data_IF_414462423205
#
_entry.id   IF_414462423205
#
_cell.length_a   1.000
_cell.length_b   1.000
_cell.length_c   1.000
_cell.angle_alpha   90.00
_cell.angle_beta   90.00
_cell.angle_gamma   90.00
#
_symmetry.space_group_name_H-M   'P 1'
#
loop_
_entity.id
_entity.type
_entity.pdbx_description
1 polymer ?
#
# COMPACT_ATOMS: atom_id res chain seq x y z
N UNK A 1 42.14 -18.84 17.41
CA UNK A 1 41.21 -19.01 17.79
C UNK A 1 40.12 -19.52 16.84
N UNK A 2 39.40 -20.39 16.23
CA UNK A 2 38.38 -20.03 14.90
C UNK A 2 37.10 -20.40 15.48
N UNK A 3 36.41 -19.35 15.80
CA UNK A 3 35.04 -19.69 15.39
C UNK A 3 34.67 -20.39 14.95
N UNK A 4 33.33 -21.63 15.90
CA UNK A 4 32.33 -22.34 14.83
C UNK A 4 31.19 -21.74 14.40
N UNK A 5 30.98 -22.33 13.66
CA UNK A 5 29.64 -21.99 12.82
C UNK A 5 27.94 -21.56 14.01
N UNK A 6 28.11 -22.88 14.74
CA UNK A 6 27.42 -22.45 16.11
C UNK A 6 27.38 -22.07 17.09
N UNK A 7 29.28 -21.70 17.66
CA UNK A 7 29.27 -20.55 18.45
C UNK A 7 28.38 -19.03 18.63
N UNK A 8 28.25 -19.00 20.08
CA UNK A 8 27.57 -17.98 19.92
C UNK A 8 28.65 -16.44 19.31
N UNK A 9 27.83 -15.44 18.84
CA UNK A 9 28.64 -14.62 17.99
C UNK A 9 28.88 -13.46 18.93
N UNK A 10 30.28 -13.45 18.07
CA UNK A 10 31.26 -12.29 18.82
C UNK A 10 30.78 -10.81 18.70
N UNK A 11 29.83 -10.43 18.28
CA UNK A 11 28.98 -9.06 18.03
C UNK A 11 28.38 -8.81 19.25
N UNK A 12 27.97 -9.48 20.81
CA UNK A 12 27.27 -9.94 21.51
C UNK A 12 25.35 -9.75 21.35
N UNK A 13 25.29 -10.12 19.92
CA UNK A 13 23.95 -10.00 19.41
C UNK A 13 23.08 -11.28 20.71
N UNK A 14 23.85 -12.47 21.22
CA UNK A 14 23.21 -13.53 21.70
C UNK A 14 22.73 -14.61 20.47
N UNK A 15 22.55 -14.67 18.85
CA UNK A 15 22.62 -15.73 18.03
C UNK A 15 23.84 -16.13 17.92
N UNK A 16 23.37 -17.71 17.00
CA UNK A 16 25.05 -17.96 16.77
C UNK A 16 25.10 -17.68 15.65
N UNK A 17 26.75 -17.03 15.30
CA UNK A 17 27.71 -16.94 14.49
C UNK A 17 26.74 -16.86 12.84
N UNK A 18 26.51 -18.17 12.79
CA UNK A 18 25.79 -18.79 11.29
C UNK A 18 24.78 -17.61 10.64
N UNK A 19 23.65 -17.36 12.14
CA UNK A 19 22.90 -16.75 11.62
C UNK A 19 22.90 -15.73 12.08
N UNK A 20 24.20 -14.78 12.17
CA UNK A 20 24.54 -13.40 12.31
C UNK A 20 25.76 -12.94 11.32
N UNK A 21 27.00 -12.48 12.03
CA UNK A 21 28.19 -12.09 11.51
C UNK A 21 28.05 -12.77 10.31
N UNK A 22 27.96 -14.16 10.13
CA UNK A 22 28.35 -14.84 8.89
C UNK A 22 27.47 -14.86 7.56
N UNK A 23 26.47 -15.31 8.08
CA UNK A 23 25.15 -14.57 6.87
C UNK A 23 25.42 -13.43 6.47
N UNK A 24 26.09 -12.22 7.61
CA UNK A 24 26.15 -10.97 7.24
C UNK A 24 27.31 -11.02 5.89
N UNK A 25 27.74 -12.37 5.78
CA UNK A 25 29.19 -11.98 4.59
C UNK A 25 28.73 -12.44 3.33
N UNK A 26 27.51 -13.44 2.82
CA UNK A 26 27.26 -13.55 1.75
C UNK A 26 27.47 -12.79 0.52
N UNK A 27 27.25 -13.02 -0.84
CA UNK A 27 28.21 -12.21 -2.41
C UNK A 27 26.63 -11.29 -2.51
N UNK A 28 25.38 -11.11 -1.65
CA UNK A 28 24.62 -10.13 -2.44
C UNK A 28 23.95 -9.18 -1.22
N UNK A 29 25.27 -9.15 -0.03
CA UNK A 29 24.22 -7.96 0.93
C UNK A 29 24.93 -6.49 0.50
N UNK A 30 23.40 -5.97 0.20
CA UNK A 30 23.48 -4.24 -0.20
C UNK A 30 24.74 -3.43 0.91
N UNK A 31 25.50 -2.67 0.60
CA UNK A 31 26.15 -2.13 1.61
C UNK A 31 25.72 -1.27 2.95
N UNK A 32 24.33 -1.58 3.00
CA UNK A 32 23.76 -0.63 3.49
C UNK A 32 22.55 -1.57 4.82
N UNK A 33 23.22 -2.59 5.38
CA UNK A 33 23.26 -3.52 6.30
C UNK A 33 23.92 -2.84 7.60
N UNK A 34 23.58 -3.55 9.15
CA UNK A 34 24.25 -3.12 9.67
C UNK A 34 25.96 -3.53 9.88
N UNK A 35 26.26 -4.57 9.34
CA UNK A 35 27.88 -4.92 9.23
C UNK A 35 28.11 -3.44 8.00
N UNK A 36 27.47 -2.89 6.92
CA UNK A 36 27.94 -1.65 6.31
C UNK A 36 28.19 -0.54 7.63
N UNK A 37 26.63 -0.06 7.66
CA UNK A 37 27.02 0.96 8.75
C UNK A 37 28.34 0.75 9.70
N UNK A 38 28.63 -0.15 10.73
CA UNK A 38 29.46 -0.78 11.94
C UNK A 38 31.23 -0.37 10.69
N UNK A 39 31.31 -0.45 9.32
CA UNK A 39 32.37 -0.43 8.50
C UNK A 39 32.31 1.02 8.33
N UNK A 40 31.39 1.83 8.15
CA UNK A 40 31.52 3.27 7.86
C UNK A 40 31.66 4.00 9.42
N UNK A 41 31.20 3.72 10.30
CA UNK A 41 31.41 4.24 11.73
C UNK A 41 33.14 4.02 12.11
N UNK A 42 33.40 2.70 11.90
CA UNK A 42 34.88 2.20 12.14
C UNK A 42 35.80 3.76 11.22
N UNK A 43 35.83 3.59 9.68
CA UNK A 43 36.35 4.45 8.93
C UNK A 43 36.09 6.08 9.31
N UNK A 44 35.21 6.16 9.70
CA UNK A 44 34.64 7.81 10.47
C UNK A 44 35.71 7.89 11.54
N UNK A 45 35.70 6.34 12.40
CA UNK A 45 37.12 7.01 13.34
C UNK A 45 37.93 6.88 13.26
N UNK A 46 38.60 6.56 12.48
CA UNK A 46 39.52 6.61 11.88
C UNK A 46 40.91 7.80 11.41
N UNK A 47 41.68 7.53 12.49
CA UNK A 47 42.42 8.63 12.56
C UNK A 47 42.21 10.41 13.57
N UNK A 48 41.04 9.62 14.43
CA UNK A 48 40.54 10.84 15.05
C UNK A 48 40.87 10.24 16.39
N UNK A 49 41.44 11.07 17.40
CA UNK A 49 41.62 11.30 18.39
C UNK A 49 40.63 12.15 19.57
N UNK A 50 39.84 10.75 20.49
CA UNK A 50 39.18 11.01 21.51
C UNK A 50 39.72 11.09 22.90
N UNK A 51 38.97 12.27 23.32
CA UNK A 51 39.35 12.23 24.58
C UNK A 51 38.81 11.75 25.88
N UNK A 52 37.41 10.98 25.55
CA UNK A 52 36.92 10.40 26.34
C UNK A 52 36.02 9.16 25.60
N UNK A 53 34.95 8.57 26.58
CA UNK A 53 34.04 7.61 25.59
C UNK A 53 32.88 8.31 25.69
N UNK A 54 32.28 9.52 26.23
CA UNK A 54 31.02 10.29 26.22
C UNK A 54 31.45 11.26 24.88
N UNK A 55 32.53 11.18 24.51
CA UNK A 55 33.41 12.13 22.74
C UNK A 55 32.85 11.12 22.08
N UNK A 56 33.38 9.73 21.86
CA UNK A 56 32.70 8.89 21.22
C UNK A 56 31.31 8.54 20.95
N UNK A 57 30.23 8.37 22.33
CA UNK A 57 29.57 8.17 22.12
C UNK A 57 28.57 9.36 21.37
N UNK A 58 28.86 10.86 21.48
CA UNK A 58 28.48 12.32 21.14
C UNK A 58 28.76 12.15 19.52
N UNK A 59 29.87 11.48 19.03
CA UNK A 59 30.34 11.57 17.74
C UNK A 59 29.48 10.54 17.22
N UNK A 60 29.25 9.16 17.69
CA UNK A 60 28.77 7.83 17.04
C UNK A 60 27.27 8.40 16.66
N UNK A 61 26.30 9.21 17.52
CA UNK A 61 25.25 9.91 17.77
C UNK A 61 24.72 10.50 16.40
N UNK A 62 25.94 11.51 16.56
CA UNK A 62 25.55 12.96 15.17
C UNK A 62 26.04 12.18 14.18
N UNK A 63 27.09 10.96 13.95
CA UNK A 63 27.03 10.30 12.68
C UNK A 63 25.97 9.49 11.96
N UNK A 64 25.61 8.64 12.88
CA UNK A 64 23.65 7.83 12.91
C UNK A 64 22.92 9.24 12.80
N UNK A 65 22.85 10.10 13.10
CA UNK A 65 21.62 11.13 12.72
C UNK A 65 21.94 11.58 11.64
N UNK A 66 23.33 11.99 11.57
CA UNK A 66 23.56 12.79 9.97
C UNK A 66 23.42 11.65 8.83
N UNK A 67 23.78 9.99 9.00
CA UNK A 67 23.02 9.31 8.07
C UNK A 67 21.46 9.28 8.04
N UNK A 68 20.59 8.92 9.11
CA UNK A 68 19.69 8.57 8.86
C UNK A 68 18.46 10.03 8.26
N UNK A 69 19.06 11.12 7.92
CA UNK A 69 18.94 12.30 7.65
C UNK A 69 18.75 12.34 6.10
N UNK A 70 20.34 11.72 5.98
CA UNK A 70 20.48 11.94 4.59
C UNK A 70 19.49 11.51 3.75
N UNK A 71 19.39 12.11 2.67
CA UNK A 71 18.51 11.33 1.50
C UNK A 71 19.46 10.33 0.63
N UNK A 72 18.38 9.02 0.37
CA UNK A 72 18.61 8.20 -0.19
C UNK A 72 17.99 7.94 -1.82
N UNK A 73 18.86 7.51 -2.70
CA UNK A 73 18.68 7.11 -3.76
C UNK A 73 17.19 5.73 -4.54
N UNK A 74 17.30 5.15 -3.66
CA UNK A 74 17.10 3.60 -3.48
C UNK A 74 15.26 3.78 -2.58
N UNK A 75 15.72 4.97 -2.13
CA UNK A 75 14.04 5.95 -1.17
C UNK A 75 13.83 6.91 -2.24
N UNK A 76 13.96 7.52 -3.48
CA UNK A 76 13.94 8.43 -4.08
C UNK A 76 13.99 9.76 -3.03
N UNK A 77 14.84 9.85 -2.94
CA UNK A 77 15.20 11.41 -2.01
C UNK A 77 14.61 11.24 -0.48
N UNK A 78 14.04 10.32 -0.06
CA UNK A 78 13.54 10.20 1.27
C UNK A 78 14.64 9.38 2.17
N UNK A 79 15.27 10.00 3.03
CA UNK A 79 15.70 9.65 4.34
C UNK A 79 15.75 8.43 4.68
N UNK A 80 16.56 7.73 5.38
CA UNK A 80 15.97 6.74 6.38
C UNK A 80 15.13 6.88 7.43
N UNK A 81 15.20 8.41 8.31
CA UNK A 81 13.69 8.54 9.05
C UNK A 81 12.79 8.57 8.66
N UNK A 82 12.78 9.31 7.24
CA UNK A 82 11.51 9.99 7.01
C UNK A 82 11.00 8.47 5.94
N UNK A 83 11.27 7.19 5.85
CA UNK A 83 11.04 6.04 5.39
C UNK A 83 10.59 5.63 6.74
N UNK A 84 10.96 5.62 7.60
CA UNK A 84 10.74 5.13 9.02
C UNK A 84 9.46 5.37 9.42
N UNK A 85 8.94 6.88 9.37
CA UNK A 85 8.04 7.24 9.68
C UNK A 85 7.03 7.23 8.74
N UNK A 86 7.46 6.91 7.41
CA UNK A 86 6.49 6.68 6.39
C UNK A 86 6.00 5.13 6.26
N UNK A 87 6.64 4.11 7.07
CA UNK A 87 6.04 2.82 6.94
C UNK A 87 5.46 2.78 8.70
N UNK A 88 5.95 3.24 9.41
CA UNK A 88 5.25 3.17 11.23
C UNK A 88 4.29 4.05 11.21
N UNK A 89 4.39 5.26 11.11
CA UNK A 89 3.51 6.34 11.56
C UNK A 89 2.70 7.22 10.55
N UNK A 90 2.21 6.42 9.18
CA UNK A 90 1.66 6.82 7.71
C UNK A 90 0.66 7.95 8.26
N UNK A 91 -0.10 8.02 9.32
CA UNK A 91 -1.04 8.95 9.70
C UNK A 91 -0.66 9.99 11.01
N UNK A 92 0.27 9.72 11.44
CA UNK A 92 1.03 10.57 12.88
C UNK A 92 2.71 11.01 12.40
N UNK A 93 2.41 11.59 11.03
CA UNK A 93 3.67 12.06 10.27
C UNK A 93 3.12 13.42 9.76
N UNK A 94 2.48 14.85 10.53
CA UNK A 94 2.31 15.78 9.44
C UNK A 94 3.19 16.62 9.22
N UNK A 95 4.43 16.32 9.92
CA UNK A 95 5.71 17.28 8.57
C UNK A 95 5.93 16.20 7.23
N UNK A 96 5.93 15.23 6.93
CA UNK A 96 5.49 14.72 6.04
C UNK A 96 4.78 14.51 4.83
N UNK A 97 3.35 14.08 5.56
CA UNK A 97 2.06 14.19 4.88
C UNK A 97 1.23 14.21 6.07
N UNK A 98 0.26 15.20 4.87
CA UNK A 98 -1.10 15.56 5.72
C UNK A 98 -1.97 14.89 4.36
N UNK A 99 -3.63 14.07 5.41
CA UNK A 99 -4.98 13.84 4.70
C UNK A 99 -6.15 14.91 4.63
N UNK A 100 -6.59 14.87 3.36
CA UNK A 100 -8.13 15.86 3.20
C UNK A 100 -9.28 15.14 4.35
N UNK A 101 -9.68 16.09 5.20
CA UNK A 101 -10.77 15.39 6.02
C UNK A 101 -11.75 15.65 5.30
N UNK A 102 -11.97 16.47 4.32
CA UNK A 102 -12.51 16.31 2.69
C UNK A 102 -12.17 16.91 1.75
N UNK A 103 -12.05 15.52 1.33
CA UNK A 103 -11.74 16.11 -0.43
C UNK A 103 -12.04 17.26 -1.29
N UNK A 104 -11.21 18.25 -2.06
CA UNK A 104 -11.64 19.56 -2.81
C UNK A 104 -12.69 18.68 -3.70
N UNK A 105 -13.64 19.76 -4.54
CA UNK A 105 -14.33 19.46 -5.38
C UNK A 105 -15.41 18.01 -5.41
N UNK A 106 -15.53 17.68 -6.61
CA UNK A 106 -16.58 16.18 -6.63
C UNK A 106 -15.59 15.24 -6.59
N UNK A 107 -14.82 14.28 -5.73
CA UNK A 107 -13.92 12.84 -6.37
C UNK A 107 -14.31 12.02 -7.24
N UNK A 108 -13.88 11.91 -7.96
CA UNK A 108 -14.38 10.55 -9.18
C UNK A 108 -13.59 9.42 -8.78
N UNK A 109 -13.80 8.33 -7.68
CA UNK A 109 -13.13 7.12 -7.99
C UNK A 109 -13.99 5.63 -8.11
N UNK A 110 -13.87 4.76 -8.41
CA UNK A 110 -14.25 3.10 -8.72
C UNK A 110 -14.73 3.22 -7.31
N UNK A 111 -14.26 3.17 -6.31
CA UNK A 111 -14.95 2.80 -5.11
C UNK A 111 -16.00 3.97 -4.38
N UNK A 112 -15.93 5.10 -5.11
CA UNK A 112 -17.31 6.05 -4.81
C UNK A 112 -18.57 5.59 -5.26
N UNK A 113 -18.12 5.40 -6.63
CA UNK A 113 -19.45 5.31 -7.83
C UNK A 113 -19.93 4.43 -6.84
N UNK A 114 -19.30 3.49 -6.65
CA UNK A 114 -19.56 1.60 -5.83
C UNK A 114 -20.38 2.19 -4.66
N UNK A 115 -19.85 2.66 -3.98
CA UNK A 115 -20.08 3.35 -2.09
C UNK A 115 -21.83 3.44 -2.53
N UNK A 116 -21.43 5.10 -3.65
CA UNK A 116 -22.79 5.87 -4.08
C UNK A 116 -23.95 4.94 -4.37
N UNK A 117 -23.96 3.85 -5.47
CA UNK A 117 -24.71 2.98 -5.69
C UNK A 117 -24.89 1.94 -4.48
N UNK A 118 -24.71 1.60 -3.72
CA UNK A 118 -25.32 1.04 -2.74
C UNK A 118 -25.44 1.78 -1.47
N UNK A 119 -24.68 3.20 -1.15
CA UNK A 119 -26.16 3.74 -0.53
C UNK A 119 -27.19 4.21 -0.87
N UNK A 120 -27.52 4.60 -1.88
CA UNK A 120 -28.95 4.45 -2.63
C UNK A 120 -29.87 3.33 -2.95
N UNK A 121 -29.22 1.75 -2.96
CA UNK A 121 -29.95 0.78 -2.84
C UNK A 121 -30.04 0.49 -1.57
N UNK A 122 -29.26 0.86 -0.40
CA UNK A 122 -29.78 1.09 0.68
C UNK A 122 -30.96 2.13 1.64
N UNK A 123 -30.57 3.15 0.90
CA UNK A 123 -31.83 4.52 1.22
C UNK A 123 -31.91 4.74 2.82
N UNK A 124 -33.10 5.18 3.05
CA UNK A 124 -33.98 5.22 4.66
C UNK A 124 -34.53 4.23 5.14
N UNK A 125 -34.98 3.26 3.87
CA UNK A 125 -35.75 1.70 4.89
C UNK A 125 -34.57 0.52 5.10
N UNK A 126 -33.14 1.10 4.48
CA UNK A 126 -32.53 -0.17 4.88
C UNK A 126 -32.92 -1.16 3.82
N UNK A 127 -31.60 -1.51 3.54
CA UNK A 127 -31.58 -2.94 2.29
C UNK A 127 -31.42 -4.13 3.19
N UNK A 128 -32.70 -4.99 2.69
CA UNK A 128 -32.76 -6.52 3.20
C UNK A 128 -31.14 -7.30 2.52
N UNK A 129 -30.37 -8.01 3.36
CA UNK A 129 -29.55 -8.99 2.71
C UNK A 129 -30.28 -9.94 2.28
N UNK A 130 -29.35 -11.05 1.37
CA UNK A 130 -29.73 -12.00 1.34
C UNK A 130 -29.69 -13.33 2.75
N UNK A 131 -30.25 -14.36 2.54
CA UNK A 131 -30.07 -15.40 3.71
C UNK A 131 -28.55 -15.48 4.62
N UNK A 132 -27.71 -15.74 3.61
CA UNK A 132 -26.23 -15.59 3.95
C UNK A 132 -25.55 -14.10 4.69
N UNK A 133 -26.51 -13.11 4.78
CA UNK A 133 -26.10 -12.05 5.01
C UNK A 133 -25.54 -10.88 3.86
N UNK A 134 -25.43 -11.61 2.65
CA UNK A 134 -24.72 -10.54 1.09
C UNK A 134 -25.61 -9.64 0.46
N UNK A 135 -25.38 -8.85 -0.42
CA UNK A 135 -26.09 -7.88 -0.94
C UNK A 135 -27.04 -8.67 -2.23
N UNK A 136 -28.25 -8.44 -2.60
CA UNK A 136 -28.95 -9.19 -3.34
C UNK A 136 -28.57 -8.98 -4.44
N UNK A 137 -28.84 -10.04 -5.48
CA UNK A 137 -28.43 -10.24 -6.90
C UNK A 137 -28.59 -8.94 -7.58
N UNK A 138 -29.70 -7.91 -7.78
CA UNK A 138 -30.01 -7.26 -8.62
C UNK A 138 -29.46 -6.42 -8.25
N UNK A 139 -29.10 -5.73 -7.16
CA UNK A 139 -27.88 -4.90 -6.36
C UNK A 139 -26.39 -4.75 -7.33
N UNK A 140 -26.36 -6.00 -6.77
CA UNK A 140 -24.40 -6.16 -7.74
C UNK A 140 -24.78 -6.25 -9.42
N UNK A 141 -25.72 -6.65 -10.26
CA UNK A 141 -25.64 -6.49 -11.29
C UNK A 141 -26.27 -5.31 -11.50
N UNK A 142 -26.73 -4.02 -10.76
CA UNK A 142 -27.02 -3.06 -11.30
C UNK A 142 -25.15 -2.18 -11.40
N UNK A 143 -24.77 -2.44 -9.53
CA UNK A 143 -23.68 -1.98 -9.65
C UNK A 143 -22.56 -1.93 -10.75
N UNK A 144 -22.39 -3.39 -11.20
CA UNK A 144 -21.93 -3.90 -12.26
C UNK A 144 -21.53 -3.09 -13.44
N UNK A 145 -23.08 -3.29 -14.12
CA UNK A 145 -23.60 -2.47 -15.38
C UNK A 145 -22.80 -0.99 -15.76
N UNK A 146 -22.92 -0.24 -14.53
CA UNK A 146 -22.08 0.98 -14.22
C UNK A 146 -20.48 1.31 -13.98
N UNK A 147 -20.60 -0.07 -13.07
CA UNK A 147 -18.47 -0.02 -13.04
C UNK A 147 -17.85 -0.32 -14.37
N UNK A 148 -18.76 -1.32 -15.04
CA UNK A 148 -17.96 -2.05 -16.20
C UNK A 148 -18.23 -1.19 -17.48
N UNK A 149 -19.47 -0.60 -17.86
CA UNK A 149 -20.27 0.03 -18.47
C UNK A 149 -20.93 -0.94 -19.44
N UNK A 150 -22.39 -1.15 -20.00
CA UNK A 150 -22.85 -1.95 -20.61
C UNK A 150 -22.45 -2.49 -22.16
N UNK A 151 -21.14 -1.85 -22.71
CA UNK A 151 -20.43 -2.48 -23.95
C UNK A 151 -19.55 -3.51 -23.62
N UNK A 152 -18.79 -3.10 -22.39
CA UNK A 152 -17.72 -4.21 -22.41
C UNK A 152 -18.93 -5.63 -21.76
N UNK A 153 -19.54 -5.34 -21.15
CA UNK A 153 -19.98 -6.67 -20.17
C UNK A 153 -21.02 -7.39 -21.27
N UNK A 154 -21.36 -7.00 -22.25
CA UNK A 154 -21.89 -7.48 -23.72
C UNK A 154 -20.88 -8.30 -24.12
N UNK A 155 -19.89 -7.46 -24.50
CA UNK A 155 -18.63 -8.92 -25.29
C UNK A 155 -18.25 -9.32 -24.03
N UNK A 156 -17.85 -9.63 -22.74
CA UNK A 156 -17.27 -10.14 -22.01
C UNK A 156 -18.17 -11.40 -21.00
N UNK A 157 -19.43 -11.21 -21.22
CA UNK A 157 -20.76 -11.74 -21.29
C UNK A 157 -20.83 -11.87 -19.43
N UNK A 158 -20.10 -10.54 -18.66
CA UNK A 158 -19.81 -10.76 -17.29
C UNK A 158 -20.99 -10.59 -16.36
N UNK A 159 -22.32 -10.07 -17.18
CA UNK A 159 -23.91 -10.04 -16.36
C UNK A 159 -24.35 -12.00 -16.26
N UNK A 160 -23.51 -12.88 -16.92
CA UNK A 160 -24.40 -14.03 -16.99
C UNK A 160 -23.48 -14.93 -15.78
N UNK A 161 -22.12 -14.04 -14.98
CA UNK A 161 -21.54 -15.28 -14.46
C UNK A 161 -21.91 -13.99 -12.94
N UNK A 162 -22.39 -13.21 -12.61
CA UNK A 162 -23.52 -12.73 -11.32
C UNK A 162 -24.45 -13.48 -10.74
N UNK A 163 -23.86 -13.96 -9.97
CA UNK A 163 -24.93 -15.00 -9.15
C UNK A 163 -25.56 -14.46 -8.14
N UNK A 164 -24.33 -14.05 -6.90
CA UNK A 164 -23.91 -13.89 -5.50
C UNK A 164 -22.67 -11.97 -6.01
N UNK A 165 -22.88 -11.76 -4.74
CA UNK A 165 -22.31 -10.35 -4.37
C UNK A 165 -20.93 -10.50 -4.63
N UNK A 166 -20.04 -11.86 -4.29
CA UNK A 166 -18.79 -12.45 -4.09
C UNK A 166 -18.54 -12.45 -5.89
N UNK A 167 -19.43 -12.96 -6.63
CA UNK A 167 -18.88 -12.68 -8.12
C UNK A 167 -18.89 -11.73 -8.93
N UNK A 168 -18.57 -10.49 -8.20
CA UNK A 168 -18.56 -8.85 -8.56
C UNK A 168 -17.83 -8.57 -7.23
N UNK A 169 -16.50 -8.50 -7.26
CA UNK A 169 -15.90 -8.40 -6.25
C UNK A 169 -15.17 -6.97 -6.18
N UNK A 170 -15.50 -5.97 -6.45
CA UNK A 170 -15.43 -5.04 -6.57
C UNK A 170 -16.63 -4.06 -5.55
N UNK A 171 -17.59 -4.66 -5.62
CA UNK A 171 -18.57 -4.18 -4.97
C UNK A 171 -18.50 -4.94 -3.43
N UNK A 172 -18.23 -5.83 -3.66
CA UNK A 172 -18.33 -7.15 -2.24
C UNK A 172 -16.88 -5.84 -1.70
N UNK A 173 -15.95 -5.53 -1.94
CA UNK A 173 -15.47 -4.97 -1.08
C UNK A 173 -15.38 -3.73 -0.69
N UNK A 174 -16.46 -3.07 -1.80
CA UNK A 174 -16.29 -1.45 -1.14
C UNK A 174 -17.84 -1.63 0.05
N UNK A 175 -18.60 -3.10 0.08
CA UNK A 175 -19.06 -2.91 1.09
C UNK A 175 -18.28 -3.33 2.36
N UNK A 176 -17.40 -4.03 2.44
CA UNK A 176 -16.74 -4.16 3.33
C UNK A 176 -15.72 -3.12 4.21
N UNK A 177 -15.10 -2.33 3.41
CA UNK A 177 -14.58 -1.41 3.99
C UNK A 177 -15.40 -0.63 4.02
N UNK A 178 -16.66 0.34 3.62
CA UNK A 178 -17.98 1.12 3.63
C UNK A 178 -18.65 0.58 5.57
N UNK A 179 -18.45 -1.01 5.61
CA UNK A 179 -18.84 -1.34 7.01
C UNK A 179 -17.47 -1.14 8.07
N UNK A 180 -16.48 -1.48 7.56
CA UNK A 180 -15.04 -1.11 8.08
C UNK A 180 -14.77 0.32 8.75
N UNK A 181 -15.47 1.10 7.86
CA UNK A 181 -15.20 2.56 8.47
C UNK A 181 -16.30 2.92 8.72
N UNK A 182 -17.58 2.56 9.40
CA UNK A 182 -18.70 2.59 10.10
C UNK A 182 -20.33 3.58 9.37
N UNK A 183 -19.88 3.71 8.19
CA UNK A 183 -20.41 3.96 6.91
C UNK A 183 -21.59 3.08 7.08
N UNK A 184 -21.49 2.21 7.03
CA UNK A 184 -22.84 1.32 6.78
C UNK A 184 -22.92 0.34 8.05
N UNK A 185 -23.78 -0.39 8.28
CA UNK A 185 -24.33 -1.11 10.06
C UNK A 185 -24.97 -2.34 8.94
N UNK A 186 -24.59 -3.37 10.04
CA UNK A 186 -26.09 -3.90 9.89
C UNK A 186 -26.85 -4.02 11.27
N UNK A 187 -28.04 -3.55 11.20
CA UNK A 187 -29.22 -3.51 12.32
C UNK A 187 -30.08 -3.96 11.82
N UNK A 188 -31.30 -4.24 13.00
CA UNK A 188 -32.43 -5.51 12.72
C UNK A 188 -32.44 -6.13 11.70
N UNK A 189 -31.29 -6.87 11.11
CA UNK A 189 -31.40 -7.95 10.02
C UNK A 189 -30.93 -6.90 8.57
N UNK A 190 -30.79 -5.79 8.95
CA UNK A 190 -30.84 -5.00 7.60
C UNK A 190 -29.66 -4.23 7.81
N UNK A 191 -28.96 -3.58 6.26
CA UNK A 191 -28.15 -2.82 6.11
C UNK A 191 -28.59 -1.46 5.98
N UNK A 192 -27.70 -0.80 7.36
CA UNK A 192 -28.60 0.53 6.88
C UNK A 192 -27.04 1.89 6.95
N UNK A 193 -27.57 3.09 6.33
CA UNK A 193 -26.48 4.06 6.56
C UNK A 193 -26.57 4.27 8.21
N UNK A 194 -25.29 4.85 8.82
CA UNK A 194 -25.01 5.03 9.79
C UNK A 194 -25.34 6.75 9.58
N UNK A 195 -25.90 7.01 11.19
CA UNK A 195 -26.28 8.55 11.30
C UNK A 195 -24.97 9.55 10.77
N UNK A 196 -23.90 9.33 11.23
CA UNK A 196 -22.83 9.97 10.73
C UNK A 196 -22.16 9.58 9.50
N UNK A 197 -22.85 8.72 8.54
CA UNK A 197 -22.22 8.43 7.18
C UNK A 197 -23.85 9.33 6.49
N UNK A 198 -24.96 9.30 6.53
CA UNK A 198 -26.03 10.66 6.31
C UNK A 198 -25.77 11.88 6.21
N UNK A 199 -25.14 12.26 7.60
CA UNK A 199 -24.38 13.51 7.84
C UNK A 199 -23.37 13.93 6.91
N UNK A 200 -22.37 13.16 6.91
CA UNK A 200 -21.26 13.56 5.84
C UNK A 200 -22.08 13.45 4.82
N UNK A 201 -22.86 13.10 4.08
CA UNK A 201 -23.55 12.95 2.64
C UNK A 201 -24.04 14.25 2.47
N UNK A 202 -24.99 14.70 3.71
CA UNK A 202 -25.88 16.09 3.45
C UNK A 202 -24.50 16.87 3.36
N UNK A 203 -23.84 17.08 4.45
CA UNK A 203 -23.13 18.44 4.50
C UNK A 203 -21.98 18.38 3.54
N UNK A 204 -21.43 17.56 2.90
CA UNK A 204 -20.06 17.34 1.84
C UNK A 204 -20.10 16.64 1.04
N UNK A 205 -21.39 15.44 0.67
CA UNK A 205 -21.51 14.74 0.14
C UNK A 205 -20.43 13.57 0.07
N UNK A 206 -19.97 13.24 -1.22
CA UNK A 206 -18.94 11.99 -1.59
C UNK A 206 -17.68 12.42 -1.48
N UNK A 207 -17.20 13.98 -1.26
CA UNK A 207 -15.97 14.60 -0.85
C UNK A 207 -15.47 14.25 0.90
N UNK A 208 -16.69 14.42 1.42
CA UNK A 208 -16.41 13.84 2.86
C UNK A 208 -16.69 12.37 3.38
N UNK A 209 -17.05 11.37 2.34
CA UNK A 209 -17.19 9.64 2.40
C UNK A 209 -15.77 9.55 2.14
N UNK A 210 -14.72 10.33 0.90
CA UNK A 210 -13.68 9.41 0.14
C UNK A 210 -12.88 9.23 1.35
N UNK A 211 -12.89 10.35 2.32
CA UNK A 211 -11.26 10.41 3.10
C UNK A 211 -11.61 8.82 4.12
N UNK A 212 -13.00 8.82 4.68
CA UNK A 212 -13.23 7.35 5.61
C UNK A 212 -12.60 6.21 5.05
N UNK A 213 -13.30 5.99 3.70
CA UNK A 213 -13.07 4.70 3.25
C UNK A 213 -11.50 4.73 2.47
N UNK A 214 -11.11 5.87 2.01
CA UNK A 214 -10.11 5.53 1.62
C UNK A 214 -8.60 5.16 3.09
N UNK A 215 -8.98 6.01 4.27
CA UNK A 215 -8.43 5.35 5.49
C UNK A 215 -8.64 3.82 5.90
N UNK A 216 -9.75 3.27 6.27
CA UNK A 216 -10.30 2.01 6.07
C UNK A 216 -9.71 1.16 5.28
N UNK A 217 -9.49 1.70 4.15
CA UNK A 217 -8.91 0.38 3.07
C UNK A 217 -7.29 0.03 3.16
N UNK A 218 -6.73 1.37 3.43
CA UNK A 218 -5.55 1.08 3.66
C UNK A 218 -5.16 0.40 5.18
N UNK A 219 -5.99 0.85 6.09
CA UNK A 219 -5.61 0.37 7.31
C UNK A 219 -6.12 -0.58 7.91
N UNK A 220 -7.86 -1.08 7.75
CA UNK A 220 -8.45 -1.75 8.49
C UNK A 220 -8.54 -3.47 7.71
N UNK A 221 -8.92 -2.57 6.43
CA UNK A 221 -9.06 -3.99 4.75
C UNK A 221 -7.95 -4.74 4.80
N UNK A 222 -7.60 -6.24 4.39
CA UNK A 222 -6.70 -6.85 4.22
C UNK A 222 -6.74 -6.65 2.87
N UNK A 223 -5.53 -6.45 2.38
CA UNK A 223 -5.86 -6.60 1.01
C UNK A 223 -5.56 -7.90 0.23
N UNK A 224 -4.94 -8.52 0.89
CA UNK A 224 -4.73 -9.83 0.67
C UNK A 224 -6.64 -10.78 0.52
N UNK A 225 -7.08 -10.51 0.84
CA UNK A 225 -8.04 -10.89 0.40
C UNK A 225 -8.54 -10.91 -0.80
N UNK A 226 -8.60 -9.94 -1.49
CA UNK A 226 -9.03 -9.99 -3.10
C UNK A 226 -8.03 -10.67 -4.11
N UNK A 227 -6.41 -11.43 -3.46
CA UNK A 227 -6.12 -12.01 -4.31
C UNK A 227 -5.30 -13.18 -3.70
N UNK A 228 -4.56 -14.59 -4.64
CA UNK A 228 -4.16 -15.86 -4.04
C UNK A 228 -3.01 -15.85 -4.05
N UNK A 229 -2.31 -14.36 -3.84
CA UNK A 229 -0.65 -13.99 -3.64
C UNK A 229 -0.39 -14.84 -2.27
N UNK A 230 0.82 -14.88 -2.01
CA UNK A 230 1.15 -15.16 -0.73
C UNK A 230 1.16 -14.21 0.32
N UNK A 231 1.15 -14.18 1.73
CA UNK A 231 1.30 -13.51 2.56
C UNK A 231 2.71 -12.32 2.67
N UNK A 232 2.46 -11.44 2.14
CA UNK A 232 2.86 -10.35 1.92
C UNK A 232 2.64 -9.17 2.02
N UNK A 233 1.88 -9.18 3.32
CA UNK A 233 1.77 -8.27 4.20
C UNK A 233 2.01 -6.71 4.37
N UNK A 234 3.66 -6.75 3.79
CA UNK A 234 4.82 -5.47 3.82
C UNK A 234 4.03 -4.28 2.85
N UNK A 235 3.85 -5.07 1.58
CA UNK A 235 3.43 -4.19 0.46
C UNK A 235 2.10 -3.39 0.49
N UNK A 236 1.09 -3.89 1.71
CA UNK A 236 -0.03 -3.39 2.09
C UNK A 236 0.77 -1.99 3.25
N UNK A 237 1.66 -2.32 3.79
CA UNK A 237 2.34 -1.49 4.56
C UNK A 237 2.94 0.04 4.35
N UNK A 238 3.46 -0.50 3.55
CA UNK A 238 4.02 0.29 2.19
C UNK A 238 3.41 1.83 1.58
N UNK A 239 1.63 1.66 1.78
CA UNK A 239 1.21 1.52 0.36
C UNK A 239 1.70 3.53 0.33
N UNK A 240 2.00 3.98 1.84
CA UNK A 240 2.50 5.73 1.48
C UNK A 240 3.52 5.99 0.99
N UNK A 241 4.13 4.75 0.55
CA UNK A 241 5.71 5.14 -0.10
C UNK A 241 5.35 5.21 -1.41
N UNK A 242 4.39 4.07 -1.77
CA UNK A 242 3.78 4.32 -3.33
C UNK A 242 3.09 5.21 -4.03
N UNK A 243 2.59 5.88 -2.85
CA UNK A 243 1.94 6.91 -2.98
C UNK A 243 2.74 8.28 -3.16
N UNK A 244 3.61 8.33 -2.46
CA UNK A 244 4.76 9.27 -2.93
C UNK A 244 5.38 8.98 -4.21
N UNK A 245 5.78 7.51 -4.26
CA UNK A 245 5.83 7.43 -5.87
C UNK A 245 5.40 8.18 -6.97
N UNK A 246 3.74 7.60 -6.68
CA UNK A 246 3.36 8.08 -8.11
C UNK A 246 2.88 9.89 -7.93
N UNK A 247 2.93 10.66 -6.51
CA UNK A 247 3.13 12.22 -6.70
C UNK A 247 3.94 12.39 -7.30
N UNK A 248 5.59 11.81 -7.02
CA UNK A 248 6.59 12.35 -7.16
C UNK A 248 6.86 11.99 -9.11
N UNK A 249 6.67 10.75 -9.59
CA UNK A 249 6.92 10.55 -11.17
C UNK A 249 5.72 10.26 -11.76
N UNK A 250 4.52 10.39 -11.22
CA UNK A 250 3.01 9.94 -11.59
C UNK A 250 2.80 10.80 -12.24
N UNK A 251 3.23 12.15 -12.92
CA UNK A 251 2.57 13.14 -13.37
C UNK A 251 2.20 12.68 -15.26
N UNK A 252 3.48 11.95 -15.27
CA UNK A 252 3.33 11.78 -16.76
C UNK A 252 3.06 10.33 -16.64
N UNK A 253 2.67 9.50 -17.89
CA UNK A 253 2.81 8.15 -18.22
C UNK A 253 3.61 7.48 -17.93
N UNK A 254 3.88 6.70 -17.01
CA UNK A 254 5.03 5.73 -16.83
C UNK A 254 4.46 4.19 -16.71
N UNK A 255 5.43 3.32 -16.96
CA UNK A 255 5.31 1.59 -17.19
C UNK A 255 5.24 1.10 -16.02
N UNK A 256 4.47 0.09 -15.44
CA UNK A 256 3.61 -0.20 -14.33
C UNK A 256 5.40 -0.84 -13.42
N UNK A 257 5.69 -1.33 -14.42
CA UNK A 257 7.64 -1.92 -13.95
C UNK A 257 8.35 -1.16 -12.99
N UNK A 258 8.32 0.54 -13.62
CA UNK A 258 8.89 1.55 -12.96
C UNK A 258 8.98 1.65 -11.49
N UNK A 259 7.52 1.77 -11.04
CA UNK A 259 6.73 1.34 -9.58
C UNK A 259 7.38 0.12 -9.04
N UNK A 260 7.15 -0.68 -9.85
CA UNK A 260 7.83 -1.95 -9.10
C UNK A 260 9.39 -2.13 -8.51
N UNK A 261 9.91 -2.05 -10.30
CA UNK A 261 11.20 -1.58 -9.37
C UNK A 261 11.74 -0.35 -8.44
N UNK A 262 11.38 0.52 -8.80
CA UNK A 262 11.05 1.50 -7.34
C UNK A 262 11.03 1.17 -6.01
N UNK A 263 10.15 -0.17 -5.78
CA UNK A 263 9.66 -0.60 -4.81
C UNK A 263 11.04 -1.71 -4.37
N UNK A 264 10.76 -2.27 -5.47
CA UNK A 264 12.50 -3.88 -5.01
C UNK A 264 13.57 -2.93 -4.66
N UNK A 265 13.93 -1.87 -5.33
CA UNK A 265 15.33 -1.06 -5.17
C UNK A 265 14.95 -0.64 -3.93
N UNK A 266 14.19 -0.06 -3.19
CA UNK A 266 13.73 0.46 -1.65
C UNK A 266 13.26 -1.16 -1.07
N UNK A 267 13.42 -2.18 -1.30
CA UNK A 267 12.45 -3.17 -0.73
C UNK A 267 13.56 -4.53 -0.85
N UNK A 268 14.39 -4.49 -0.72
CA UNK A 268 15.33 -5.70 -2.06
C UNK A 268 14.90 -6.97 -0.91
N UNK A 269 14.76 -6.90 0.59
CA UNK A 269 14.41 -8.40 1.56
C UNK A 269 13.16 -8.77 0.99
N UNK A 270 12.26 -8.33 1.00
CA UNK A 270 10.95 -9.13 0.22
C UNK A 270 10.88 -9.71 -0.30
N UNK A 271 12.40 -10.02 -1.11
CA UNK A 271 12.24 -11.19 -1.90
C UNK A 271 12.10 -12.33 -1.28
N UNK A 272 12.83 -12.59 -0.41
CA UNK A 272 13.51 -13.02 1.13
C UNK A 272 12.06 -13.91 1.66
N UNK A 273 10.72 -13.13 1.64
CA UNK A 273 9.36 -13.51 2.21
C UNK A 273 8.86 -14.32 1.02
N UNK A 274 9.28 -15.06 0.21
CA UNK A 274 8.45 -15.74 -0.93
C UNK A 274 9.07 -17.14 -1.48
N UNK A 275 8.51 -18.33 -0.70
CA UNK A 275 9.07 -19.41 -1.33
C UNK A 275 9.61 -19.46 -3.10
N UNK A 276 10.67 -20.03 -3.94
CA UNK A 276 9.90 -19.90 -5.11
C UNK A 276 9.20 -21.42 -5.56
N UNK A 277 8.89 -21.04 -6.63
CA UNK A 277 7.54 -21.99 -7.51
C UNK A 277 8.36 -22.66 -8.79
N UNK A 278 8.35 -24.14 -9.27
CA UNK A 278 8.64 -24.64 -10.08
C UNK A 278 7.85 -23.47 -11.33
N UNK A 279 7.19 -22.49 -11.33
CA UNK A 279 6.07 -21.75 -12.11
C UNK A 279 6.79 -20.27 -12.39
N UNK A 280 6.99 -19.74 -10.76
CA UNK A 280 7.65 -18.20 -10.76
C UNK A 280 8.56 -18.17 -9.66
N UNK A 281 9.24 -17.15 -10.04
CA UNK A 281 10.27 -16.74 -8.71
C UNK A 281 10.12 -15.98 -8.36
N UNK A 282 10.70 -15.61 -6.71
CA UNK A 282 10.27 -14.69 -6.39
C UNK A 282 9.97 -12.90 -6.31
N UNK A 283 10.75 -12.54 -6.82
CA UNK A 283 10.27 -10.98 -8.22
C UNK A 283 9.37 -11.46 -8.99
N UNK A 284 9.27 -11.92 -9.34
CA UNK A 284 8.12 -12.34 -10.96
C UNK A 284 6.94 -12.34 -9.74
N UNK A 285 6.91 -13.03 -8.72
CA UNK A 285 5.82 -13.04 -7.52
C UNK A 285 5.37 -11.54 -7.32
N UNK A 286 6.08 -11.00 -6.21
CA UNK A 286 6.40 -10.00 -5.94
C UNK A 286 5.93 -8.64 -6.53
N UNK A 287 6.75 -8.47 -7.71
CA UNK A 287 6.13 -7.58 -8.78
C UNK A 287 4.58 -7.85 -9.38
N UNK A 288 4.06 -8.83 -9.07
CA UNK A 288 2.68 -9.53 -10.07
C UNK A 288 1.59 -8.68 -8.22
N UNK A 289 2.60 -9.50 -7.56
CA UNK A 289 1.45 -8.93 -6.36
C UNK A 289 1.38 -7.42 -5.67
N UNK A 290 2.59 -6.79 -6.71
CA UNK A 290 2.55 -5.39 -6.25
C UNK A 290 1.80 -4.58 -6.99
N UNK A 291 1.96 -5.33 -8.00
CA UNK A 291 1.02 -4.46 -9.64
C UNK A 291 -0.69 -4.62 -9.15
N UNK A 292 -0.86 -5.74 -8.88
CA UNK A 292 -2.61 -6.28 -8.53
C UNK A 292 -2.88 -5.61 -7.16
N UNK A 293 -1.90 -5.67 -6.14
CA UNK A 293 -2.66 -5.19 -4.48
C UNK A 293 -2.58 -3.13 -4.72
N UNK A 294 -1.38 -2.84 -5.30
CA UNK A 294 -0.97 -1.29 -5.17
C UNK A 294 -1.62 -0.51 -6.09
N UNK A 295 -1.30 -1.31 -7.47
CA UNK A 295 -1.57 0.00 -8.68
C UNK A 295 -3.06 -0.15 -9.43
N UNK A 296 -3.34 -1.76 -9.16
CA UNK A 296 -5.11 -1.72 -9.52
C UNK A 296 -5.88 -1.92 -8.29
N UNK A 297 -5.90 -2.54 -7.43
CA UNK A 297 -6.75 -2.85 -6.56
C UNK A 297 -6.79 -1.54 -5.48
N UNK A 298 -5.68 -1.20 -5.40
CA UNK A 298 -5.56 0.21 -4.66
C UNK A 298 -5.56 1.73 -5.12
N UNK A 299 -4.74 2.18 -5.67
CA UNK A 299 -4.43 3.31 -6.74
C UNK A 299 -5.38 3.79 -7.55
N UNK A 300 -6.02 2.64 -8.11
CA UNK A 300 -6.77 2.86 -9.71
C UNK A 300 -8.01 2.70 -8.91
N UNK A 301 -8.37 1.75 -7.91
CA UNK A 301 -9.75 1.11 -6.99
C UNK A 301 -10.09 2.60 -6.46
N UNK A 302 -9.07 3.38 -5.69
CA UNK A 302 -9.74 4.81 -4.87
C UNK A 302 -9.47 6.08 -5.81
N UNK A 303 -9.00 5.76 -7.04
CA UNK A 303 -9.39 6.82 -8.01
C UNK A 303 -7.59 7.65 -7.94
N UNK A 304 -6.77 7.17 -7.20
CA UNK A 304 -5.57 8.25 -7.19
C UNK A 304 -4.71 8.07 -8.74
N UNK A 305 -4.74 7.16 -8.95
CA UNK A 305 -4.31 6.91 -10.71
C UNK A 305 -5.07 6.05 -11.09
N UNK A 306 -4.75 6.00 -13.21
CA UNK A 306 -5.30 5.81 -14.35
C UNK A 306 -4.23 4.50 -14.53
N UNK A 307 -5.11 3.34 -14.45
CA UNK A 307 -4.01 2.08 -15.23
C UNK A 307 -4.47 1.52 -16.45
N UNK A 308 -3.18 1.41 -17.12
CA UNK A 308 -3.78 1.26 -18.66
C UNK A 308 -3.43 -0.05 -19.19
N UNK A 309 -4.28 -1.02 -19.51
CA UNK A 309 -3.27 -2.49 -19.90
C UNK A 309 -2.22 -2.02 -20.96
N UNK A 310 -1.35 -1.75 -21.88
CA UNK A 310 -0.01 -1.49 -22.81
C UNK A 310 -0.09 -2.77 -23.74
N UNK A 311 -1.01 -3.34 -23.79
CA UNK A 311 -1.61 -4.54 -24.74
C UNK A 311 -3.09 -5.18 -24.44
N UNK A 312 -3.55 -5.45 -25.31
CA UNK A 312 -4.95 -5.84 -25.17
C UNK A 312 -4.77 -6.97 -24.57
N UNK A 313 -4.49 -8.24 -24.58
CA UNK A 313 -3.91 -9.03 -24.10
C UNK A 313 -4.17 -9.49 -22.68
N UNK A 314 -4.76 -10.04 -22.02
CA UNK A 314 -5.05 -9.72 -20.58
C UNK A 314 -4.27 -10.32 -19.55
N UNK A 315 -3.56 -10.97 -20.24
CA UNK A 315 -2.26 -11.07 -19.04
C UNK A 315 -0.78 -10.97 -19.52
N UNK A 316 -0.94 -9.94 -19.82
CA UNK A 316 0.85 -9.63 -20.73
C UNK A 316 1.45 -8.85 -19.23
N UNK A 317 0.76 -8.49 -18.44
CA UNK A 317 1.11 -7.42 -17.34
C UNK A 317 1.69 -6.39 -17.18
N UNK A 318 1.85 -5.89 -18.75
CA UNK A 318 2.20 -4.70 -18.49
C UNK A 318 1.03 -3.82 -18.55
N UNK A 319 0.91 -2.88 -17.62
CA UNK A 319 0.26 -1.57 -17.67
C UNK A 319 0.81 -0.19 -17.83
N UNK A 320 0.61 0.83 -18.01
CA UNK A 320 1.09 1.99 -17.74
C UNK A 320 0.21 2.81 -16.91
N UNK A 321 0.82 3.65 -15.90
CA UNK A 321 0.21 4.16 -14.72
C UNK A 321 0.57 5.80 -15.05
N UNK A 322 -0.33 6.49 -14.59
CA UNK A 322 -0.53 7.97 -14.50
C UNK A 322 -1.61 8.26 -13.05
N UNK A 323 -1.02 9.37 -12.38
CA UNK A 323 -1.26 9.78 -10.70
C UNK A 323 -2.76 10.67 -11.58
N UNK A 324 -3.53 10.63 -10.83
CA UNK A 324 -4.90 11.49 -10.68
C UNK A 324 -4.47 12.74 -10.24
N UNK A 325 -5.88 13.53 -10.47
CA UNK A 325 -5.60 15.22 -9.28
C UNK A 325 -5.75 15.01 -7.99
N UNK A 326 -7.41 13.71 -7.64
CA UNK A 326 -7.31 13.28 -6.32
C UNK A 326 -6.22 12.68 -5.23
N UNK A 327 -5.44 12.25 -6.06
CA UNK A 327 -4.01 11.75 -5.32
C UNK A 327 -3.56 13.42 -4.61
N UNK A 328 -3.22 14.25 -5.12
CA UNK A 328 -2.94 15.99 -4.62
C UNK A 328 -4.05 16.47 -3.69
N UNK A 329 -5.39 16.13 -3.79
CA UNK A 329 -6.74 16.44 -3.39
C UNK A 329 -6.63 15.57 -2.31
N UNK A 330 -6.85 14.66 -1.60
CA UNK A 330 -6.41 13.19 -0.84
C UNK A 330 -5.29 13.33 -0.20
N UNK A 331 -4.28 13.39 -0.78
CA UNK A 331 -2.69 13.24 0.27
C UNK A 331 -1.83 14.39 0.14
N UNK A 332 -1.37 14.96 1.13
CA UNK A 332 -0.35 16.14 0.11
C UNK A 332 0.93 16.02 0.86
N UNK A 333 1.96 15.69 0.33
CA UNK A 333 3.12 15.16 0.99
C UNK A 333 4.46 16.39 0.91
N UNK A 334 4.61 16.56 2.28
CA UNK A 334 5.55 17.84 2.51
C UNK A 334 7.45 17.65 2.91
N UNK A 335 7.47 17.01 1.49
CA UNK A 335 8.79 16.91 1.17
C UNK A 335 9.85 17.56 0.24
N UNK A 336 10.51 17.92 0.59
CA UNK A 336 11.35 18.79 -0.65
C UNK A 336 12.00 18.14 -1.44
N UNK A 337 11.45 18.54 -2.30
CA UNK A 337 12.02 17.59 -4.21
C UNK A 337 13.49 18.05 -4.48
#
# INVERSE_FOLDING_TARGET
MKIGRNDPCPCGSGRKYKNCCLEGQGPGLSPEGPAGVFAEIRQALQGRQFSSLEEVQSFTDRFMRQRNQAPMADFHGLSPDQMHRILHFPFDSPNLVTYATVVAGEPRAPILTLFHLLAEAIGEQGLKPTATGNLPRNVCREAASVYWGDETIRKDGRFVHINKEEDFSPLHVTRLVAGLSGLIRKSRGRFILSRECRTLLADHGLAGVYPRLFHSYVRDFNWAYRDGFPDLGFIQRSFLFSLYLLDLHGGEWLPGVFYEDAFLGAFPRVLGEVTPTPYSTPEKTVRSCYNWRVLVNFAAFLGLAEVEPTTKERYDGFSRVRKRPLLADAVRFHIPR
#
